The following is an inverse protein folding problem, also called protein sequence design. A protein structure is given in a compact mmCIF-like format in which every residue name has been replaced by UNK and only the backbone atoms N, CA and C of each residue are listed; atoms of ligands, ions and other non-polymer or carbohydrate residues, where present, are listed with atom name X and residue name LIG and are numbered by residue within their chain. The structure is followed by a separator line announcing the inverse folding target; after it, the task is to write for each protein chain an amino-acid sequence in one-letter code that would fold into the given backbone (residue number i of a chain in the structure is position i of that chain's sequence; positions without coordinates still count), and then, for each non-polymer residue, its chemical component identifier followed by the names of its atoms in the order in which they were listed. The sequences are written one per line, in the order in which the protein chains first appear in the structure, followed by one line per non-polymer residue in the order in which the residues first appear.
data_IF_983744280526
#
_entry.id   IF_983744280526
#
_cell.length_a   1.000
_cell.length_b   1.000
_cell.length_c   1.000
_cell.angle_alpha   90.00
_cell.angle_beta   90.00
_cell.angle_gamma   90.00
#
_symmetry.space_group_name_H-M   'P 1'
#
loop_
_entity.id
_entity.type
_entity.pdbx_description
1 polymer ?
#
# COMPACT_ATOMS: atom_id res chain seq x y z
N UNK A 1 -23.49 2.19 -41.73
CA UNK A 1 -23.80 2.91 -40.80
C UNK A 1 -24.27 2.22 -39.91
N UNK A 2 -23.56 2.04 -38.72
CA UNK A 2 -21.82 3.22 -38.00
C UNK A 2 -21.17 1.64 -37.54
N UNK A 3 -19.89 1.66 -37.84
CA UNK A 3 -19.23 0.49 -36.79
C UNK A 3 -19.01 0.81 -35.58
N UNK A 4 -19.75 0.02 -34.68
CA UNK A 4 -19.64 0.07 -33.32
C UNK A 4 -18.02 -0.53 -32.81
N UNK A 5 -17.06 0.17 -32.74
CA UNK A 5 -16.24 -0.21 -31.40
C UNK A 5 -16.61 -0.42 -29.86
N UNK A 6 -16.49 -1.65 -30.07
CA UNK A 6 -16.61 -2.27 -28.55
C UNK A 6 -15.47 -1.93 -27.37
N UNK A 7 -15.65 -0.41 -26.89
CA UNK A 7 -14.55 -0.42 -26.04
C UNK A 7 -14.81 -1.25 -24.76
N UNK A 8 -14.13 -1.93 -24.18
CA UNK A 8 -14.11 -2.79 -22.52
C UNK A 8 -14.06 -1.68 -22.02
N UNK A 9 -14.61 -0.54 -21.52
CA UNK A 9 -14.73 0.05 -20.50
C UNK A 9 -14.31 -0.17 -19.24
N UNK A 10 -13.45 -0.32 -18.43
CA UNK A 10 -13.24 -0.70 -16.89
C UNK A 10 -14.03 1.15 -16.05
N UNK A 11 -15.23 1.19 -15.51
CA UNK A 11 -15.62 2.06 -15.06
C UNK A 11 -15.21 2.04 -13.55
N UNK A 12 -13.78 2.58 -13.75
CA UNK A 12 -13.54 2.77 -12.19
C UNK A 12 -14.00 4.53 -11.98
N UNK A 13 -14.63 4.04 -10.43
CA UNK A 13 -15.69 5.24 -10.06
C UNK A 13 -14.36 6.75 -10.48
N UNK A 14 -15.04 7.39 -10.83
CA UNK A 14 -15.02 9.15 -10.82
C UNK A 14 -14.84 9.49 -9.20
N UNK A 15 -13.84 9.48 -8.31
CA UNK A 15 -14.16 10.86 -7.50
C UNK A 15 -12.53 10.54 -7.10
N UNK A 16 -11.76 11.59 -7.62
CA UNK A 16 -10.70 12.69 -6.96
C UNK A 16 -9.01 11.49 -7.13
N UNK A 17 -8.79 12.35 -7.92
CA UNK A 17 -6.85 11.99 -8.42
C UNK A 17 -6.26 10.96 -6.89
N UNK A 18 -6.33 9.38 -7.36
CA UNK A 18 -5.83 8.92 -6.48
C UNK A 18 -4.60 8.95 -6.25
N UNK A 19 -3.74 9.38 -5.73
CA UNK A 19 -2.43 9.49 -5.39
C UNK A 19 -1.38 8.12 -5.73
N UNK A 20 -2.19 6.94 -5.63
CA UNK A 20 -1.86 6.00 -6.53
C UNK A 20 -1.64 5.45 -7.63
N UNK A 21 -2.47 6.81 -8.44
CA UNK A 21 -2.56 6.16 -9.99
C UNK A 21 -1.33 7.00 -10.40
N UNK A 22 -0.05 7.57 -9.70
CA UNK A 22 0.91 7.57 -10.55
C UNK A 22 2.16 6.36 -9.92
N UNK A 23 1.97 5.36 -9.41
CA UNK A 23 2.58 4.28 -9.78
C UNK A 23 2.02 3.59 -10.52
N UNK A 24 0.81 3.18 -10.84
CA UNK A 24 0.34 1.95 -11.81
C UNK A 24 1.04 2.20 -13.26
N UNK A 25 1.72 3.16 -13.64
CA UNK A 25 2.43 3.53 -15.02
C UNK A 25 3.85 3.21 -14.85
N UNK A 26 4.81 2.14 -14.74
CA UNK A 26 5.98 1.51 -14.76
C UNK A 26 5.72 1.08 -15.63
N UNK A 27 5.14 0.97 -16.85
CA UNK A 27 5.91 0.64 -18.48
C UNK A 27 7.07 0.23 -18.46
N UNK A 28 7.93 -0.68 -18.29
CA UNK A 28 9.09 -1.15 -18.27
C UNK A 28 9.98 0.19 -18.65
N UNK A 29 10.95 0.58 -17.53
CA UNK A 29 12.03 0.80 -17.47
C UNK A 29 12.57 -0.34 -17.27
N UNK A 30 13.58 -0.24 -18.53
CA UNK A 30 14.65 -1.43 -18.43
C UNK A 30 15.58 -0.86 -17.41
N UNK A 31 16.08 -1.61 -16.89
CA UNK A 31 17.05 -1.27 -15.22
C UNK A 31 16.95 -0.60 -14.24
N UNK A 32 16.20 -0.68 -13.59
CA UNK A 32 16.02 -0.86 -11.95
C UNK A 32 16.24 -1.88 -11.10
N UNK A 33 16.39 -2.93 -11.35
CA UNK A 33 16.91 -3.81 -10.21
C UNK A 33 16.31 -3.32 -8.80
N UNK A 34 14.55 -3.39 -8.58
CA UNK A 34 14.34 -3.02 -6.93
C UNK A 34 15.58 -3.31 -6.46
N UNK A 35 16.25 -3.18 -5.64
CA UNK A 35 17.60 -3.64 -4.59
C UNK A 35 16.19 -4.31 -3.29
N UNK A 36 16.38 -5.37 -3.26
CA UNK A 36 15.72 -5.72 -1.85
C UNK A 36 16.63 -5.41 -0.32
N UNK A 37 15.97 -4.02 -0.17
CA UNK A 37 16.84 -3.31 0.75
C UNK A 37 15.80 -4.07 1.92
N UNK A 38 16.48 -4.23 3.25
CA UNK A 38 16.30 -4.93 4.20
C UNK A 38 15.38 -3.45 5.10
N UNK A 39 14.43 -4.51 5.99
CA UNK A 39 12.83 -3.41 6.23
C UNK A 39 14.01 -2.10 6.95
N UNK A 40 14.80 -2.38 7.88
CA UNK A 40 15.78 -1.03 8.34
C UNK A 40 16.17 -0.39 7.52
N UNK A 41 16.57 -0.69 6.42
CA UNK A 41 17.38 0.31 5.52
C UNK A 41 16.15 1.01 4.83
N UNK A 42 15.27 0.17 4.54
CA UNK A 42 13.57 1.02 3.80
C UNK A 42 12.88 2.36 4.54
N UNK A 43 13.06 1.86 5.66
CA UNK A 43 12.52 2.65 7.07
C UNK A 43 13.29 3.73 7.18
N UNK A 44 14.99 4.08 7.27
CA UNK A 44 15.85 4.86 7.71
C UNK A 44 15.58 5.65 5.99
N UNK A 45 15.05 4.94 5.02
CA UNK A 45 15.35 6.03 4.40
C UNK A 45 13.97 6.66 4.18
N UNK A 46 13.12 6.32 4.70
CA UNK A 46 11.75 7.32 4.75
C UNK A 46 11.93 8.55 6.17
N UNK A 47 13.10 8.54 7.09
CA UNK A 47 13.24 8.97 7.72
C UNK A 47 12.97 8.66 8.85
N UNK A 48 12.43 7.44 9.32
CA UNK A 48 11.69 7.06 10.34
C UNK A 48 12.99 6.64 11.42
N UNK A 49 13.48 7.16 12.27
CA UNK A 49 14.43 6.45 13.21
C UNK A 49 13.88 5.52 14.10
N UNK A 50 14.88 4.83 14.50
CA UNK A 50 14.89 3.26 15.21
C UNK A 50 14.97 3.97 16.64
N UNK A 51 13.52 3.66 17.78
CA UNK A 51 13.77 3.49 18.93
C UNK A 51 14.44 2.33 19.78
N UNK A 52 15.62 2.43 20.45
CA UNK A 52 16.28 1.86 21.40
C UNK A 52 15.80 1.19 22.65
N UNK A 53 16.05 0.63 22.91
CA UNK A 53 14.95 0.31 24.42
C UNK A 53 16.06 1.14 25.26
N UNK A 54 15.44 1.90 26.31
CA UNK A 54 16.34 2.51 27.44
C UNK A 54 16.13 1.80 28.42
N UNK A 55 16.97 0.98 28.96
CA UNK A 55 17.02 -0.16 30.30
C UNK A 55 17.57 0.64 31.45
N UNK A 56 18.33 1.44 31.07
CA UNK A 56 19.09 2.39 32.37
C UNK A 56 18.78 3.59 31.89
N UNK A 57 17.70 4.32 32.37
CA UNK A 57 17.72 5.62 32.57
C UNK A 57 18.81 6.44 32.89
N UNK A 58 19.33 6.19 33.80
CA UNK A 58 19.94 7.16 34.18
C UNK A 58 21.24 7.37 33.68
N UNK A 59 22.00 6.17 32.69
CA UNK A 59 22.48 5.97 31.88
C UNK A 59 22.68 6.88 30.65
N UNK A 60 21.55 6.57 30.21
CA UNK A 60 20.81 7.46 29.01
C UNK A 60 20.55 8.80 29.29
N UNK A 61 20.24 9.30 30.38
CA UNK A 61 20.18 10.91 30.74
C UNK A 61 21.72 11.39 30.62
N UNK A 62 22.61 10.75 31.50
CA UNK A 62 24.16 10.76 31.34
C UNK A 62 25.05 11.19 30.00
N UNK A 63 24.66 9.93 29.56
CA UNK A 63 24.87 10.30 28.09
C UNK A 63 24.45 11.26 26.75
N UNK A 64 23.10 11.29 26.73
CA UNK A 64 22.51 12.83 26.13
C UNK A 64 22.63 13.80 26.76
N UNK A 65 23.28 14.17 27.69
CA UNK A 65 23.11 15.22 28.58
C UNK A 65 21.41 16.11 28.91
N UNK A 66 20.88 15.33 28.97
CA UNK A 66 19.17 15.84 29.07
C UNK A 66 18.56 15.90 30.25
N UNK A 67 18.00 16.79 30.49
CA UNK A 67 16.90 16.67 31.46
C UNK A 67 15.72 15.22 31.21
N UNK A 68 15.25 14.98 32.45
CA UNK A 68 14.20 13.57 32.72
C UNK A 68 13.20 14.42 31.58
N UNK A 69 12.57 15.45 31.80
CA UNK A 69 10.99 16.10 30.96
C UNK A 69 12.08 16.13 29.88
N UNK A 70 12.98 16.60 29.02
CA UNK A 70 13.50 16.93 27.96
C UNK A 70 13.66 15.55 27.07
N UNK A 71 14.29 14.67 28.12
CA UNK A 71 14.23 12.99 27.19
C UNK A 71 12.25 12.46 27.38
N UNK A 72 11.56 12.54 28.35
CA UNK A 72 10.62 12.17 28.12
C UNK A 72 9.76 12.74 26.95
N UNK A 73 9.93 14.43 26.83
CA UNK A 73 9.07 15.29 25.17
C UNK A 73 10.12 14.67 24.49
N UNK A 74 10.96 14.12 23.76
CA UNK A 74 11.87 13.53 22.82
C UNK A 74 10.87 12.33 22.47
N UNK A 75 10.60 11.43 23.41
CA UNK A 75 9.94 9.87 23.02
C UNK A 75 8.65 10.31 22.99
N UNK A 76 7.69 10.85 23.52
CA UNK A 76 6.70 11.73 23.43
C UNK A 76 6.65 11.87 21.76
N UNK A 77 7.52 12.97 21.12
CA UNK A 77 7.48 13.54 20.05
C UNK A 77 7.79 11.91 18.47
N UNK A 78 8.68 11.25 18.82
CA UNK A 78 9.13 10.07 18.17
C UNK A 78 7.72 9.44 18.42
N UNK A 79 7.12 8.93 19.70
CA UNK A 79 5.83 8.14 19.70
C UNK A 79 4.69 8.57 18.26
N UNK A 80 4.41 10.23 18.56
CA UNK A 80 3.69 10.82 17.74
C UNK A 80 4.17 10.38 16.30
N UNK A 81 5.30 10.85 16.13
CA UNK A 81 5.67 10.36 14.87
C UNK A 81 5.25 9.26 14.31
N UNK A 82 5.52 8.27 14.90
CA UNK A 82 5.39 6.84 14.20
C UNK A 82 4.21 6.30 14.25
N UNK A 83 3.19 6.71 15.38
CA UNK A 83 1.64 6.70 15.28
C UNK A 83 1.18 7.57 13.30
N UNK A 84 2.18 8.66 13.44
CA UNK A 84 1.55 9.82 12.13
C UNK A 84 1.81 8.71 10.67
N UNK A 85 3.24 8.02 10.90
CA UNK A 85 3.92 6.94 9.58
C UNK A 85 2.74 5.60 9.86
N UNK A 86 2.61 5.26 10.98
CA UNK A 86 1.91 3.80 10.99
C UNK A 86 0.22 3.97 10.16
N UNK A 87 -0.25 5.55 10.48
CA UNK A 87 -1.71 5.46 9.78
C UNK A 87 -1.61 5.56 8.35
N UNK A 88 -0.47 6.36 8.23
CA UNK A 88 0.02 6.45 6.55
C UNK A 88 -0.08 5.43 5.60
N UNK A 89 0.72 4.35 6.45
CA UNK A 89 1.37 3.23 5.82
C UNK A 89 0.07 2.42 5.73
N UNK A 90 -0.81 2.13 6.74
CA UNK A 90 -2.12 1.16 7.05
C UNK A 90 -3.22 2.14 5.63
N UNK A 91 -3.36 3.43 5.56
CA UNK A 91 -4.16 3.94 4.48
C UNK A 91 -3.87 3.43 3.08
N UNK A 92 -2.48 3.68 3.14
CA UNK A 92 -1.27 2.86 1.39
C UNK A 92 -2.13 1.18 1.06
N UNK A 93 -2.36 0.73 2.35
CA UNK A 93 -2.40 -0.93 2.15
C UNK A 93 -3.93 -1.07 1.89
N UNK A 94 -4.64 -0.36 2.67
CA UNK A 94 -6.00 -0.34 2.42
C UNK A 94 -6.20 0.04 0.70
N UNK A 95 -5.74 1.15 0.23
CA UNK A 95 -5.80 1.53 -1.17
C UNK A 95 -5.80 0.36 -1.94
N UNK A 96 -4.17 -0.05 -1.78
CA UNK A 96 -3.85 -1.46 -2.46
C UNK A 96 -4.71 -2.55 -2.50
N UNK A 97 -5.68 -2.71 -1.38
CA UNK A 97 -6.46 -3.80 -0.94
C UNK A 97 -7.80 -3.64 -2.04
N UNK A 98 -7.77 -2.29 -1.96
CA UNK A 98 -9.40 -2.29 -2.55
C UNK A 98 -9.46 -2.17 -4.12
N UNK A 99 -8.02 -2.03 -4.20
CA UNK A 99 -7.78 -2.70 -5.90
C UNK A 99 -7.32 -3.60 -6.31
N UNK A 100 -6.61 -4.55 -5.68
CA UNK A 100 -6.49 -5.47 -5.84
C UNK A 100 -7.40 -6.81 -6.68
N UNK A 101 -8.65 -6.31 -6.07
CA UNK A 101 -9.71 -7.50 -6.81
C UNK A 101 -10.31 -6.84 -7.74
N UNK A 102 -9.92 -5.63 -8.76
CA UNK A 102 -10.43 -4.78 -9.84
C UNK A 102 -9.14 -6.04 -10.86
N UNK A 103 -7.93 -5.70 -10.66
CA UNK A 103 -7.05 -6.72 -11.18
C UNK A 103 -7.36 -7.98 -11.58
N UNK A 104 -7.82 -8.41 -10.61
CA UNK A 104 -8.36 -10.17 -10.36
C UNK A 104 -9.02 -10.17 -11.39
N UNK A 105 -10.74 -9.48 -11.32
CA UNK A 105 -11.26 -9.60 -12.54
C UNK A 105 -10.78 -9.01 -13.85
N UNK A 106 -10.15 -8.07 -13.74
CA UNK A 106 -9.73 -8.01 -14.94
C UNK A 106 -9.07 -8.99 -15.91
N UNK A 107 -8.47 -10.05 -15.05
CA UNK A 107 -7.43 -11.17 -15.39
C UNK A 107 -8.53 -12.36 -15.88
N UNK A 108 -9.31 -12.33 -15.15
CA UNK A 108 -10.75 -13.09 -14.98
C UNK A 108 -11.54 -13.39 -16.64
N UNK A 109 -12.02 -11.79 -16.77
CA UNK A 109 -12.03 -11.60 -17.77
C UNK A 109 -11.24 -11.88 -19.03
N UNK A 110 -10.27 -11.60 -19.26
CA UNK A 110 -9.02 -11.51 -19.91
C UNK A 110 -9.01 -13.18 -20.42
N UNK A 111 -8.97 -14.33 -19.40
CA UNK A 111 -9.06 -15.54 -18.98
C UNK A 111 -10.32 -15.83 -20.11
N UNK A 112 -11.25 -15.97 -19.99
CA UNK A 112 -12.68 -15.95 -20.80
C UNK A 112 -12.11 -15.65 -22.42
N UNK A 113 -11.83 -13.98 -22.61
CA UNK A 113 -11.85 -14.25 -23.91
C UNK A 113 -10.87 -14.66 -24.17
N UNK A 114 -10.03 -15.04 -23.89
CA UNK A 114 -8.79 -16.03 -24.58
C UNK A 114 -9.59 -17.21 -25.01
N UNK A 115 -10.16 -17.81 -23.83
CA UNK A 115 -10.75 -19.15 -23.99
C UNK A 115 -11.77 -19.13 -25.06
N UNK A 116 -12.61 -18.20 -24.98
CA UNK A 116 -13.69 -17.86 -26.40
C UNK A 116 -13.12 -17.89 -28.04
N UNK A 117 -11.88 -17.04 -28.04
CA UNK A 117 -11.20 -17.18 -29.24
C UNK A 117 -10.29 -18.15 -29.52
N UNK A 118 -9.94 -19.23 -28.09
CA UNK A 118 -8.86 -20.06 -28.82
C UNK A 118 -9.68 -21.39 -29.24
N UNK A 119 -11.30 -21.42 -28.70
CA UNK A 119 -12.29 -22.21 -29.16
C UNK A 119 -12.56 -22.01 -30.42
N UNK A 120 -12.31 -23.02 -31.83
CA UNK A 120 -12.86 -22.75 -33.28
C UNK A 120 -14.33 -23.12 -33.21
N UNK A 121 -15.27 -23.87 -32.51
CA UNK A 121 -16.24 -23.77 -31.98
C UNK A 121 -17.46 -22.87 -31.49
N UNK A 122 -16.75 -21.75 -30.90
CA UNK A 122 -17.48 -20.71 -30.23
C UNK A 122 -18.44 -19.63 -31.13
N UNK A 123 -19.45 -19.79 -30.76
CA UNK A 123 -20.76 -18.99 -31.75
C UNK A 123 -20.63 -17.30 -31.49
N UNK A 124 -19.73 -16.57 -32.30
CA UNK A 124 -20.13 -14.83 -31.85
C UNK A 124 -21.47 -14.46 -32.87
N UNK A 125 -21.89 -13.39 -32.01
CA UNK A 125 -20.97 -12.56 -30.94
C UNK A 125 -21.43 -12.83 -29.31
N UNK A 126 -20.46 -12.53 -28.55
CA UNK A 126 -20.41 -12.86 -27.36
C UNK A 126 -21.35 -11.68 -26.52
N UNK A 127 -22.15 -12.51 -25.73
CA UNK A 127 -23.64 -11.14 -25.32
C UNK A 127 -22.41 -11.26 -23.52
N UNK A 128 -22.45 -9.81 -23.78
CA UNK A 128 -21.73 -9.51 -22.10
C UNK A 128 -22.84 -8.74 -21.21
N UNK A 129 -23.43 -8.84 -20.31
CA UNK A 129 -23.67 -7.65 -19.36
C UNK A 129 -23.21 -6.97 -18.78
N UNK A 130 -22.89 -5.87 -18.75
CA UNK A 130 -22.19 -4.24 -18.09
C UNK A 130 -23.06 -3.76 -17.34
N UNK A 131 -22.41 -3.24 -15.91
CA UNK A 131 -23.77 -1.85 -15.07
C UNK A 131 -23.11 -0.85 -15.84
N UNK A 132 -24.46 -0.01 -15.91
CA UNK A 132 -24.61 1.18 -16.12
C UNK A 132 -24.62 2.45 -14.96
N UNK A 133 -25.40 1.87 -13.87
CA UNK A 133 -25.48 2.43 -12.34
C UNK A 133 -25.41 1.21 -11.59
N UNK A 134 -25.36 1.75 -10.86
CA UNK A 134 -26.18 0.75 -9.45
C UNK A 134 -27.79 0.15 -9.57
N UNK A 135 -27.64 -1.17 -9.51
CA UNK A 135 -28.96 -2.04 -9.80
C UNK A 135 -29.29 -2.19 -11.64
N UNK A 136 -28.61 -1.20 -12.35
CA UNK A 136 -29.08 -0.94 -13.94
C UNK A 136 -28.05 -1.67 -14.58
N UNK A 137 -28.10 -2.50 -15.60
CA UNK A 137 -27.55 -3.04 -16.04
C UNK A 137 -27.92 -2.86 -17.72
N UNK A 138 -27.19 -3.39 -18.35
CA UNK A 138 -26.94 -3.11 -19.90
C UNK A 138 -26.42 -4.10 -20.77
N UNK A 139 -27.25 -4.89 -22.04
CA UNK A 139 -26.59 -5.37 -22.72
C UNK A 139 -25.39 -5.24 -23.46
N UNK A 140 -24.26 -5.70 -24.11
CA UNK A 140 -23.53 -5.19 -24.71
C UNK A 140 -22.94 -6.72 -25.85
N UNK A 141 -22.78 -6.60 -27.28
CA UNK A 141 -22.42 -7.80 -28.22
C UNK A 141 -21.28 -7.46 -28.59
N UNK A 142 -20.20 -8.67 -28.07
CA UNK A 142 -18.56 -8.33 -28.82
C UNK A 142 -18.23 -9.06 -29.49
N UNK A 143 -17.93 -8.33 -30.60
CA UNK A 143 -17.67 -9.29 -32.28
C UNK A 143 -16.01 -10.05 -31.73
N UNK A 144 -15.98 -10.72 -32.37
CA UNK A 144 -14.42 -11.33 -32.67
C UNK A 144 -13.50 -10.38 -32.89
N UNK A 145 -12.14 -9.98 -31.89
CA UNK A 145 -11.38 -9.42 -31.45
C UNK A 145 -10.44 -10.01 -31.04
N UNK A 146 -9.36 -9.62 -31.49
CA UNK A 146 -8.00 -9.92 -30.97
C UNK A 146 -6.84 -8.90 -29.87
N UNK A 147 -7.75 -7.79 -30.07
CA UNK A 147 -7.20 -6.54 -29.23
C UNK A 147 -8.19 -5.99 -28.77
N UNK A 148 -7.67 -5.16 -27.47
CA UNK A 148 -8.20 -4.80 -25.98
C UNK A 148 -7.72 -3.62 -26.00
N UNK A 149 -8.53 -2.36 -25.17
CA UNK A 149 -8.11 -0.88 -24.38
C UNK A 149 -7.75 -1.15 -23.47
N UNK A 150 -6.90 -0.60 -22.88
CA UNK A 150 -6.31 -0.79 -21.64
C UNK A 150 -6.39 0.84 -21.37
N UNK A 151 -6.78 1.20 -20.06
CA UNK A 151 -6.42 2.64 -19.72
C UNK A 151 -5.26 2.32 -18.79
N UNK A 152 -4.47 2.94 -19.38
CA UNK A 152 -2.47 3.13 -18.22
C UNK A 152 -3.21 4.76 -18.13
N UNK A 153 -4.10 5.50 -17.91
CA UNK A 153 -4.17 6.75 -16.56
C UNK A 153 -4.08 7.83 -17.51
N UNK A 154 -4.08 9.30 -16.72
CA UNK A 154 -4.02 10.18 -17.33
C UNK A 154 -4.37 10.50 -18.90
N UNK A 155 -6.27 9.82 -18.17
CA UNK A 155 -7.02 10.12 -19.99
C UNK A 155 -6.57 9.07 -21.14
N UNK A 156 -5.30 8.09 -21.13
CA UNK A 156 -4.98 7.93 -22.11
C UNK A 156 -5.55 6.22 -22.14
N UNK A 157 -5.47 6.18 -23.37
CA UNK A 157 -6.02 4.38 -23.91
C UNK A 157 -4.99 4.30 -24.25
N UNK A 158 -4.58 2.79 -24.92
CA UNK A 158 -3.99 1.83 -25.64
C UNK A 158 -4.95 0.76 -25.94
N UNK A 159 -4.39 0.40 -27.07
CA UNK A 159 -4.32 -0.70 -27.86
C UNK A 159 -3.47 -1.62 -27.44
N UNK A 160 -3.80 -2.62 -27.50
CA UNK A 160 -3.02 -4.02 -26.82
C UNK A 160 -3.45 -5.55 -27.42
N UNK A 161 -3.24 -5.96 -27.72
CA UNK A 161 -3.14 -7.80 -28.24
C UNK A 161 -3.93 -8.22 -26.41
N UNK A 162 -4.77 -9.27 -27.01
CA UNK A 162 -5.28 -10.18 -25.29
C UNK A 162 -4.31 -10.77 -25.00
N UNK A 163 -3.26 -11.12 -25.06
CA UNK A 163 -1.63 -12.46 -24.67
C UNK A 163 -1.00 -10.76 -24.02
N UNK A 164 -0.41 -10.14 -24.89
CA UNK A 164 0.34 -8.50 -23.64
C UNK A 164 -0.67 -8.21 -22.83
N UNK A 165 -1.99 -8.06 -22.78
CA UNK A 165 -2.65 -7.92 -21.67
C UNK A 165 -2.47 -8.36 -20.63
N UNK A 166 -2.80 -9.60 -20.60
CA UNK A 166 -2.43 -10.90 -19.49
C UNK A 166 -1.22 -10.42 -18.71
N UNK A 167 0.08 -10.86 -19.51
CA UNK A 167 1.14 -9.99 -19.38
C UNK A 167 1.20 -9.21 -18.44
N UNK A 168 0.79 -8.01 -18.80
CA UNK A 168 0.55 -6.97 -17.73
C UNK A 168 -0.36 -7.11 -16.73
N UNK A 169 -1.20 -7.64 -17.09
CA UNK A 169 -1.91 -7.49 -15.60
C UNK A 169 -1.36 -8.64 -14.70
N UNK A 170 -0.64 -9.62 -15.31
CA UNK A 170 0.24 -10.14 -14.14
C UNK A 170 1.19 -9.51 -13.77
N UNK A 171 2.11 -8.97 -14.33
CA UNK A 171 3.06 -8.04 -13.67
C UNK A 171 2.57 -7.43 -12.93
N UNK A 172 1.29 -6.45 -12.91
CA UNK A 172 0.61 -5.57 -11.98
C UNK A 172 0.36 -6.62 -10.63
N UNK A 173 -0.52 -7.48 -10.96
CA UNK A 173 -0.70 -8.28 -9.75
C UNK A 173 0.56 -8.77 -8.94
N UNK A 174 1.80 -9.58 -9.45
CA UNK A 174 2.84 -9.57 -8.96
C UNK A 174 3.38 -8.42 -7.78
N UNK A 175 3.31 -7.58 -8.27
CA UNK A 175 4.03 -6.07 -8.04
C UNK A 175 3.21 -5.35 -7.06
N UNK A 176 1.68 -5.22 -6.58
CA UNK A 176 1.15 -5.23 -6.21
C UNK A 176 0.93 -6.61 -4.71
N UNK A 177 0.79 -7.19 -4.98
CA UNK A 177 1.03 -8.52 -4.04
C UNK A 177 2.54 -8.18 -3.50
N UNK A 178 3.62 -7.70 -3.95
CA UNK A 178 5.41 -7.17 -3.45
C UNK A 178 4.76 -6.61 -2.78
N UNK A 179 4.78 -5.27 -2.99
CA UNK A 179 4.06 -3.94 -2.49
C UNK A 179 3.18 -4.46 -1.23
N UNK A 180 2.08 -5.38 -0.86
CA UNK A 180 1.37 -5.17 -0.10
C UNK A 180 2.64 -6.07 1.04
N UNK A 181 2.89 -6.92 0.68
CA UNK A 181 3.97 -7.82 1.60
C UNK A 181 5.09 -6.57 2.19
N UNK A 182 5.44 -5.74 1.43
CA UNK A 182 6.50 -4.92 2.01
C UNK A 182 5.86 -3.95 2.87
N UNK A 183 4.63 -3.22 2.37
CA UNK A 183 3.65 -2.52 3.67
C UNK A 183 3.63 -3.45 4.53
N UNK A 184 3.14 -4.20 4.47
CA UNK A 184 2.96 -5.34 5.97
C UNK A 184 4.40 -5.65 6.73
N UNK A 185 5.33 -6.07 6.47
CA UNK A 185 6.66 -5.71 6.93
C UNK A 185 7.07 -4.39 7.29
N UNK A 186 7.05 -3.56 6.64
CA UNK A 186 6.91 -1.64 7.49
C UNK A 186 6.17 -1.90 8.68
N UNK A 187 4.65 -2.12 8.42
CA UNK A 187 3.51 -1.78 9.60
C UNK A 187 4.17 -2.68 10.54
N UNK A 188 4.27 -3.75 10.43
CA UNK A 188 5.54 -4.76 12.04
C UNK A 188 6.64 -3.89 12.25
N UNK A 189 7.45 -3.79 11.55
CA UNK A 189 8.21 -2.99 12.29
C UNK A 189 8.08 -1.22 12.59
N UNK A 190 7.01 -0.69 12.25
CA UNK A 190 6.71 0.88 13.30
C UNK A 190 5.66 0.13 14.27
N UNK A 191 5.04 -1.07 14.38
CA UNK A 191 4.49 -1.56 15.61
C UNK A 191 5.12 -1.68 16.69
N UNK A 192 6.90 -2.50 16.35
CA UNK A 192 7.77 -2.57 16.96
C UNK A 192 8.53 -1.38 17.82
N UNK A 193 8.17 -0.12 17.07
CA UNK A 193 9.07 1.01 17.43
C UNK A 193 8.01 1.62 18.37
N UNK A 194 6.45 1.58 18.03
CA UNK A 194 5.86 2.03 19.01
C UNK A 194 5.57 1.13 20.29
N UNK A 195 6.22 -0.19 20.70
CA UNK A 195 5.57 -0.44 21.92
C UNK A 195 6.97 -0.19 22.33
N UNK A 196 8.15 -0.31 22.11
CA UNK A 196 9.63 0.07 22.57
C UNK A 196 9.25 1.29 23.06
N UNK A 197 8.69 2.14 22.18
CA UNK A 197 9.00 3.53 22.71
C UNK A 197 7.94 3.89 24.03
N UNK A 198 6.58 2.98 23.52
CA UNK A 198 5.71 3.22 25.22
C UNK A 198 6.32 2.28 26.38
N UNK A 199 7.21 1.71 26.28
CA UNK A 199 8.18 0.59 27.25
C UNK A 199 8.94 2.05 27.94
N UNK A 200 9.97 2.78 26.85
CA UNK A 200 10.92 3.57 27.58
C UNK A 200 9.55 4.93 27.68
N UNK A 201 8.36 5.50 27.53
CA UNK A 201 8.22 6.55 28.22
C UNK A 201 7.46 5.72 29.72
N UNK A 202 7.27 4.84 29.83
CA UNK A 202 7.03 3.93 30.97
C UNK A 202 7.65 4.12 32.05
N UNK A 203 9.30 3.70 31.43
CA UNK A 203 10.31 4.15 32.31
C UNK A 203 11.23 5.37 32.45
N UNK A 204 10.58 6.33 32.12
CA UNK A 204 11.01 7.55 32.32
C UNK A 204 10.08 7.88 33.30
N UNK A 205 8.62 7.42 33.24
CA UNK A 205 7.58 7.90 33.72
C UNK A 205 7.90 7.60 35.34
N UNK A 206 8.19 6.50 35.45
CA UNK A 206 8.67 5.58 36.55
C UNK A 206 9.43 6.31 37.64
N UNK A 207 10.72 6.43 36.64
CA UNK A 207 11.73 6.96 37.62
C UNK A 207 12.07 8.84 37.89
N UNK A 208 11.22 9.77 36.94
CA UNK A 208 10.59 10.94 37.66
C UNK A 208 9.68 10.55 39.06
N UNK A 209 9.02 9.88 38.88
CA UNK A 209 8.08 9.32 40.18
C UNK A 209 8.92 9.03 41.21
N UNK A 210 9.90 8.48 41.02
CA UNK A 210 10.82 7.40 42.21
C UNK A 210 11.97 9.05 42.33
N UNK A 211 12.89 9.70 41.63
CA UNK A 211 13.20 11.03 42.01
C UNK A 211 12.23 11.93 43.03
N UNK A 212 10.44 11.98 42.56
CA UNK A 212 9.70 13.07 43.32
C UNK A 212 9.98 12.96 44.63
N UNK A 213 9.50 11.15 44.50
CA UNK A 213 9.19 10.44 46.09
C UNK A 213 10.76 10.61 46.99
N UNK A 214 11.59 10.32 46.51
CA UNK A 214 12.96 10.38 47.19
C UNK A 214 13.45 11.59 47.47
N UNK A 215 13.30 13.21 46.83
CA UNK A 215 13.08 14.31 47.16
C UNK A 215 11.84 15.06 48.22
N UNK A 216 10.45 14.15 47.99
CA UNK A 216 9.39 14.54 49.04
C UNK A 216 9.79 13.75 50.98
N UNK A 217 11.22 12.90 50.71
CA UNK A 217 11.44 12.07 51.22
C UNK A 217 10.60 11.01 52.26
N UNK A 218 9.68 10.28 51.34
CA UNK A 218 9.07 9.33 51.51
C UNK A 218 9.52 8.23 51.04
N UNK A 219 10.49 7.48 51.72
CA UNK A 219 11.04 6.41 51.91
C UNK A 219 9.97 5.58 53.34
N UNK A 220 9.40 4.84 52.84
CA UNK A 220 8.93 3.69 53.95
C UNK A 220 9.95 2.91 54.88
N UNK A 221 10.14 2.79 55.93
CA UNK A 221 10.33 1.94 56.92
C UNK A 221 9.63 1.00 56.73
#
# INVERSE_FOLDING_TARGET
MTEGEVAVSYVGNDSELDPVAHRYLKLDRPGQAQEVLDVFERMRKKGVPTAETITDVDGFLKENNCTIEEAQKKVEENFKKYKMVESNLMNQREKLKETEPDFLRGRELLTKLQDALADPDYEWPMEVRYPLADQVYSTAYIEKADTIFILLGFQTMAEVTVEEAESIFSKNLKDISKLTNDLSEEINFIKDQITTSEVNLAHLFNYSVNQKKVAVGLDEK
#
